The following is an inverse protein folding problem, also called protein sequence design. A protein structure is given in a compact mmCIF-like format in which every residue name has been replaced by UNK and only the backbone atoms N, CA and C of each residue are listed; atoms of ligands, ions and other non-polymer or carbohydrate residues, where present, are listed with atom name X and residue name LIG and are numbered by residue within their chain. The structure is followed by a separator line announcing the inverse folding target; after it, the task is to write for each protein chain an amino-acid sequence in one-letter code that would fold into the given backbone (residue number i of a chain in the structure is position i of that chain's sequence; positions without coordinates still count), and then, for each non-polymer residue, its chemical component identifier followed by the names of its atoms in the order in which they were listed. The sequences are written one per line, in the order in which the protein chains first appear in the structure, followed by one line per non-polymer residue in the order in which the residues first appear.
data_IF_526224246141
#
_entry.id   IF_526224246141
#
_cell.length_a   1.000
_cell.length_b   1.000
_cell.length_c   1.000
_cell.angle_alpha   90.00
_cell.angle_beta   90.00
_cell.angle_gamma   90.00
#
_symmetry.space_group_name_H-M   'P 1'
#
loop_
_entity.id
_entity.type
_entity.pdbx_description
1 polymer ?
#
# COMPACT_ATOMS: atom_id res chain seq x y z
N UNK A 1 -26.36 -32.96 -26.97
CA UNK A 1 -25.39 -33.03 -25.41
C UNK A 1 -23.97 -32.25 -25.62
N UNK A 2 -23.15 -32.85 -27.10
CA UNK A 2 -22.15 -31.82 -26.69
C UNK A 2 -22.25 -30.55 -27.54
N UNK A 3 -23.31 -29.52 -27.92
CA UNK A 3 -23.20 -28.38 -27.79
C UNK A 3 -23.70 -28.23 -26.70
N UNK A 4 -24.21 -28.28 -26.10
CA UNK A 4 -25.07 -27.62 -24.72
C UNK A 4 -23.63 -27.49 -23.70
N UNK A 5 -22.74 -28.55 -23.60
CA UNK A 5 -21.67 -28.68 -22.76
C UNK A 5 -20.79 -27.32 -23.27
N UNK A 6 -20.36 -27.09 -24.51
CA UNK A 6 -19.58 -26.27 -25.24
C UNK A 6 -20.32 -24.75 -24.72
N UNK A 7 -21.30 -24.01 -25.08
CA UNK A 7 -22.41 -22.81 -24.52
C UNK A 7 -22.06 -22.78 -23.37
N UNK A 8 -22.26 -23.67 -22.39
CA UNK A 8 -22.10 -23.56 -20.90
C UNK A 8 -20.51 -23.38 -20.86
N UNK A 9 -19.52 -23.90 -21.32
CA UNK A 9 -18.38 -23.74 -20.82
C UNK A 9 -17.69 -22.36 -21.23
N UNK A 10 -18.35 -21.95 -22.45
CA UNK A 10 -18.10 -20.58 -23.38
C UNK A 10 -19.00 -19.37 -22.15
N UNK A 11 -20.22 -19.63 -21.57
CA UNK A 11 -20.20 -18.95 -20.31
C UNK A 11 -19.83 -18.60 -19.25
N UNK A 12 -18.73 -19.57 -18.84
CA UNK A 12 -18.33 -20.05 -17.79
C UNK A 12 -16.90 -19.08 -17.71
N UNK A 13 -16.24 -18.77 -19.18
CA UNK A 13 -15.17 -18.22 -19.28
C UNK A 13 -15.37 -16.48 -19.15
N UNK A 14 -16.49 -16.24 -19.58
CA UNK A 14 -16.88 -14.76 -19.38
C UNK A 14 -16.98 -14.11 -18.42
N UNK A 15 -17.41 -15.30 -16.77
CA UNK A 15 -17.25 -14.67 -15.59
C UNK A 15 -16.14 -14.04 -15.29
N UNK A 16 -15.12 -14.81 -15.75
CA UNK A 16 -13.85 -14.33 -15.41
C UNK A 16 -12.90 -12.61 -15.80
N UNK A 17 -14.03 -12.11 -17.11
CA UNK A 17 -13.71 -10.79 -17.45
C UNK A 17 -14.21 -9.22 -16.35
N UNK A 18 -14.93 -9.81 -15.35
CA UNK A 18 -15.62 -8.97 -14.62
C UNK A 18 -15.16 -8.75 -13.05
N UNK A 19 -13.68 -9.24 -12.91
CA UNK A 19 -12.75 -8.90 -12.16
C UNK A 19 -12.48 -7.88 -11.62
N UNK A 20 -13.53 -7.01 -11.21
CA UNK A 20 -13.08 -5.43 -10.24
C UNK A 20 -11.52 -5.39 -9.44
N UNK A 21 -10.71 -4.50 -10.21
CA UNK A 21 -9.26 -4.28 -9.20
C UNK A 21 -9.41 -3.00 -7.98
N UNK A 22 -10.12 -3.33 -7.09
CA UNK A 22 -10.50 -2.26 -6.15
C UNK A 22 -9.00 -2.29 -5.24
N UNK A 23 -8.73 -0.97 -5.69
CA UNK A 23 -7.35 -0.46 -5.04
C UNK A 23 -7.32 0.06 -3.41
N UNK A 24 -8.61 0.18 -2.88
CA UNK A 24 -9.13 0.15 -1.34
C UNK A 24 -7.99 1.35 -0.44
N UNK A 25 -7.71 2.03 -1.82
CA UNK A 25 -6.67 3.62 -1.06
C UNK A 25 -8.15 4.18 -0.37
N UNK A 26 -7.61 4.19 0.67
CA UNK A 26 -8.09 5.57 1.58
C UNK A 26 -8.05 7.00 1.51
N UNK A 27 -8.94 7.36 1.22
CA UNK A 27 -9.44 9.10 1.26
C UNK A 27 -9.40 9.80 1.60
N UNK A 28 -7.91 10.15 1.89
CA UNK A 28 -7.38 11.05 3.45
C UNK A 28 -7.21 12.61 2.51
N UNK A 29 -7.32 13.65 3.41
CA UNK A 29 -7.16 14.92 3.54
C UNK A 29 -5.26 15.05 3.12
N UNK A 30 -4.55 14.28 3.77
CA UNK A 30 -3.65 14.49 4.18
C UNK A 30 -2.97 13.44 3.59
N UNK A 31 -2.52 13.30 2.11
CA UNK A 31 -2.36 12.40 1.05
C UNK A 31 -0.64 12.63 0.92
N UNK A 32 -0.04 13.76 1.50
CA UNK A 32 1.35 14.61 1.53
C UNK A 32 2.07 13.96 2.70
N UNK A 33 1.17 12.94 3.69
CA UNK A 33 1.65 12.42 4.80
C UNK A 33 2.94 10.81 4.34
N UNK A 34 2.33 10.78 3.18
CA UNK A 34 2.97 9.15 2.63
C UNK A 34 4.60 9.64 2.12
N UNK A 35 4.36 11.36 1.80
CA UNK A 35 6.03 11.61 1.04
C UNK A 35 7.11 11.26 2.36
N UNK A 36 7.80 10.25 2.40
CA UNK A 36 9.11 10.48 3.42
C UNK A 36 10.16 11.17 3.02
N UNK A 37 10.45 11.47 4.89
CA UNK A 37 11.10 12.69 5.07
C UNK A 37 12.37 11.93 5.54
N UNK A 38 13.28 12.42 5.58
CA UNK A 38 14.96 12.45 5.90
C UNK A 38 15.65 11.51 4.99
N UNK A 39 17.00 12.21 4.34
CA UNK A 39 17.73 11.37 3.22
C UNK A 39 18.52 10.29 4.32
N UNK A 40 19.11 9.88 5.63
CA UNK A 40 18.97 8.29 6.27
C UNK A 40 17.96 7.51 5.87
N UNK A 41 16.68 7.94 6.31
CA UNK A 41 15.35 6.84 6.53
C UNK A 41 14.53 6.50 5.35
N UNK A 42 14.93 7.59 4.54
CA UNK A 42 14.74 7.37 2.45
C UNK A 42 15.67 6.20 2.10
N UNK A 43 17.07 6.48 2.19
CA UNK A 43 17.82 5.38 1.94
C UNK A 43 17.74 4.15 2.61
N UNK A 44 16.96 4.04 4.22
CA UNK A 44 16.59 2.67 4.09
C UNK A 44 15.34 2.69 3.77
N UNK A 45 14.56 2.98 3.03
CA UNK A 45 12.84 2.65 2.37
C UNK A 45 11.73 3.06 3.25
N UNK A 46 12.22 4.05 4.28
CA UNK A 46 11.24 4.04 5.04
C UNK A 46 10.99 3.18 6.65
N UNK A 47 12.17 2.38 6.65
CA UNK A 47 12.77 1.66 8.04
C UNK A 47 13.13 1.88 9.02
N UNK A 48 12.89 3.43 9.25
CA UNK A 48 13.81 4.00 10.29
C UNK A 48 12.64 4.41 12.21
N UNK A 49 11.78 4.13 11.97
CA UNK A 49 10.89 3.84 13.50
C UNK A 49 11.55 3.54 14.56
N UNK A 50 12.45 2.65 14.26
CA UNK A 50 12.58 1.74 15.26
C UNK A 50 13.88 2.54 15.98
N UNK A 51 14.79 3.31 15.01
CA UNK A 51 16.43 3.63 15.07
C UNK A 51 16.47 5.17 14.99
N UNK A 52 15.05 5.50 14.95
CA UNK A 52 14.87 7.33 15.22
C UNK A 52 15.60 8.08 16.20
N UNK A 53 16.86 8.52 15.99
CA UNK A 53 17.71 8.85 16.97
C UNK A 53 18.18 10.48 16.96
N UNK A 54 17.70 10.99 15.77
CA UNK A 54 17.79 12.78 15.10
C UNK A 54 16.41 13.24 15.22
N UNK A 55 16.54 14.76 14.81
CA UNK A 55 15.23 15.35 14.85
C UNK A 55 14.22 14.88 13.38
N UNK A 56 14.24 13.77 13.04
CA UNK A 56 13.72 13.57 12.28
C UNK A 56 12.53 12.19 12.79
N UNK A 57 12.79 12.27 13.88
CA UNK A 57 12.09 11.39 15.42
C UNK A 57 10.82 12.14 15.33
N UNK A 58 10.40 12.90 15.09
CA UNK A 58 9.46 14.00 14.94
C UNK A 58 8.57 13.46 13.40
N UNK A 59 9.30 13.24 12.74
CA UNK A 59 8.17 12.79 11.62
C UNK A 59 8.34 10.89 11.83
N UNK A 60 9.14 9.66 11.83
CA UNK A 60 8.87 8.47 12.19
C UNK A 60 8.30 7.89 13.28
N UNK A 61 9.32 9.01 14.82
CA UNK A 61 8.56 8.30 16.07
C UNK A 61 9.00 9.38 17.82
N UNK A 62 7.59 9.90 17.66
CA UNK A 62 7.74 11.00 18.33
C UNK A 62 8.42 10.10 19.78
N UNK A 63 8.61 8.93 20.18
CA UNK A 63 9.21 8.55 21.68
C UNK A 63 10.57 8.32 21.62
N UNK A 64 11.13 8.52 20.28
CA UNK A 64 12.86 8.80 20.09
C UNK A 64 13.11 10.15 20.19
N UNK A 65 12.34 11.35 20.11
CA UNK A 65 12.52 12.54 20.65
C UNK A 65 13.24 13.09 21.72
N UNK A 66 12.20 11.92 22.55
CA UNK A 66 12.87 12.69 23.95
C UNK A 66 14.80 12.06 24.12
N UNK A 67 15.36 10.94 23.33
CA UNK A 67 16.65 10.46 23.52
C UNK A 67 17.82 11.18 23.15
N UNK A 68 17.21 12.66 22.10
CA UNK A 68 17.99 13.29 21.64
C UNK A 68 18.60 14.71 22.50
#
# INVERSE_FOLDING_TARGET
MKKIVCVVLAFLMTTALFSQNVTKVGTTAAGFLNIDVGARAIGMGGAYESVSDDAMSMYWNAAGIARI
#
